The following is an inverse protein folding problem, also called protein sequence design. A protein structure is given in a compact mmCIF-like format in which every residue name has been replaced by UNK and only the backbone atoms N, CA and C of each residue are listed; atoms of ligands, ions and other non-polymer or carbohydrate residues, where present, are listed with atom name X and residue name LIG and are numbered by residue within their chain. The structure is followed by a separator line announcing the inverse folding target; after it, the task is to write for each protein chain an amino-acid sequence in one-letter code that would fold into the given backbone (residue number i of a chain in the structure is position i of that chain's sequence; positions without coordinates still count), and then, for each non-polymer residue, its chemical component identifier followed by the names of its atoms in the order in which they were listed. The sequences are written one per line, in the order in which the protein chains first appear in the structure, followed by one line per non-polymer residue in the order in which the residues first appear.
data_IF_690090172955
#
_entry.id   IF_690090172955
#
_cell.length_a   1.000
_cell.length_b   1.000
_cell.length_c   1.000
_cell.angle_alpha   90.00
_cell.angle_beta   90.00
_cell.angle_gamma   90.00
#
_symmetry.space_group_name_H-M   'P 1'
#
loop_
_entity.id
_entity.type
_entity.pdbx_description
1 polymer ?
#
# COMPACT_ATOMS: atom_id res chain seq x y z
N UNK A 1 18.58 8.55 -73.69
CA UNK A 1 17.98 7.52 -72.78
C UNK A 1 18.03 8.40 -71.65
N UNK A 2 17.09 8.89 -70.91
CA UNK A 2 17.07 9.26 -69.33
C UNK A 2 16.78 7.98 -68.47
N UNK A 3 18.53 8.23 -67.89
CA UNK A 3 18.75 7.14 -66.28
C UNK A 3 17.97 7.22 -65.62
N UNK A 4 16.79 6.67 -65.53
CA UNK A 4 15.50 6.85 -63.85
C UNK A 4 16.11 5.97 -63.16
N UNK A 5 17.19 6.80 -62.20
CA UNK A 5 17.37 6.25 -60.94
C UNK A 5 16.43 6.77 -59.84
N UNK A 6 15.43 5.34 -59.99
CA UNK A 6 15.00 5.91 -58.47
C UNK A 6 15.23 5.44 -57.14
N UNK A 7 15.52 6.69 -56.78
CA UNK A 7 16.35 6.68 -55.39
C UNK A 7 15.33 5.96 -53.98
N UNK A 8 14.66 4.74 -54.08
CA UNK A 8 14.23 4.41 -52.23
C UNK A 8 14.93 4.51 -51.62
N UNK A 9 14.68 5.85 -50.63
CA UNK A 9 15.26 5.98 -49.50
C UNK A 9 13.87 4.96 -49.02
N UNK A 10 14.47 3.85 -48.31
CA UNK A 10 14.18 2.94 -47.49
C UNK A 10 14.21 3.70 -45.85
N UNK A 11 13.22 4.82 -45.72
CA UNK A 11 13.42 5.21 -44.40
C UNK A 11 13.06 4.34 -43.39
N UNK A 12 14.11 3.90 -42.35
CA UNK A 12 13.78 2.53 -41.60
C UNK A 12 12.91 3.11 -40.29
N UNK A 13 12.70 1.92 -39.32
CA UNK A 13 11.46 2.73 -38.55
C UNK A 13 11.75 3.57 -37.35
N UNK A 14 11.55 4.74 -37.48
CA UNK A 14 11.82 5.23 -36.51
C UNK A 14 11.76 5.30 -35.64
N UNK A 15 12.20 4.93 -34.73
CA UNK A 15 11.97 4.64 -33.06
C UNK A 15 11.65 5.34 -32.54
N UNK A 16 10.34 5.12 -32.05
CA UNK A 16 9.74 6.59 -31.24
C UNK A 16 10.60 6.16 -30.16
N UNK A 17 11.17 7.62 -29.38
CA UNK A 17 11.30 7.39 -27.86
C UNK A 17 10.45 6.98 -27.02
N UNK A 18 11.24 6.02 -26.47
CA UNK A 18 10.55 5.10 -25.48
C UNK A 18 9.91 6.65 -24.29
N UNK A 19 8.91 7.16 -24.60
CA UNK A 19 8.23 7.71 -23.52
C UNK A 19 8.19 6.90 -22.27
N UNK A 20 9.30 7.19 -21.42
CA UNK A 20 8.90 6.90 -20.13
C UNK A 20 7.68 7.08 -19.17
N UNK A 21 6.90 6.35 -19.75
CA UNK A 21 5.68 6.21 -18.65
C UNK A 21 5.89 6.28 -17.59
N UNK A 22 6.12 7.20 -16.69
CA UNK A 22 5.94 7.51 -15.42
C UNK A 22 4.74 7.26 -14.83
N UNK A 23 4.62 6.15 -14.36
CA UNK A 23 3.52 5.51 -13.42
C UNK A 23 3.02 6.22 -12.99
N UNK A 24 1.34 6.42 -12.93
CA UNK A 24 0.57 7.21 -12.79
C UNK A 24 0.60 7.59 -11.27
N UNK A 25 1.28 8.80 -11.12
CA UNK A 25 1.53 8.78 -9.21
C UNK A 25 0.22 8.73 -8.49
N UNK A 26 -0.27 8.04 -7.54
CA UNK A 26 -1.15 7.54 -7.35
C UNK A 26 -0.99 8.26 -5.80
N UNK A 27 -2.10 9.43 -5.80
CA UNK A 27 -1.92 10.48 -4.93
C UNK A 27 -3.20 9.66 -3.80
N UNK A 28 -1.79 10.11 -2.02
CA UNK A 28 -3.07 9.35 -1.46
C UNK A 28 -4.10 10.17 -0.93
N UNK A 29 -5.16 9.28 -0.54
CA UNK A 29 -6.84 9.56 -0.05
C UNK A 29 -6.29 10.96 1.00
N UNK A 30 -7.71 11.70 0.78
CA UNK A 30 -7.52 12.88 1.80
C UNK A 30 -8.29 12.42 3.05
N UNK A 31 -7.66 12.83 3.81
CA UNK A 31 -8.36 13.20 5.57
C UNK A 31 -7.21 11.72 6.51
N UNK A 32 -6.04 11.04 5.54
CA UNK A 32 -5.25 10.63 5.98
C UNK A 32 -4.45 11.28 7.14
N UNK A 33 -4.10 10.71 8.51
CA UNK A 33 -3.31 11.01 9.04
C UNK A 33 -1.86 10.91 8.48
N UNK A 34 -0.71 11.38 10.06
CA UNK A 34 0.94 10.91 9.44
C UNK A 34 1.02 9.54 9.03
N UNK A 35 0.87 8.91 10.10
CA UNK A 35 0.71 7.19 10.09
C UNK A 35 0.39 6.46 8.87
N UNK A 36 -1.09 6.54 8.50
CA UNK A 36 -1.73 6.19 7.34
C UNK A 36 -1.20 6.93 6.41
N UNK A 37 -0.50 7.95 5.64
CA UNK A 37 0.13 8.57 4.90
C UNK A 37 1.44 7.75 4.72
N UNK A 38 2.03 7.68 5.67
CA UNK A 38 3.42 7.14 6.02
C UNK A 38 3.15 5.65 4.75
N UNK A 39 2.03 4.70 5.50
CA UNK A 39 1.82 3.71 5.29
C UNK A 39 1.24 3.40 3.49
N UNK A 40 0.86 4.84 3.15
CA UNK A 40 0.15 4.56 1.58
C UNK A 40 1.22 4.74 0.73
N UNK A 41 2.38 5.85 1.29
CA UNK A 41 3.94 6.26 0.10
C UNK A 41 4.50 4.88 0.17
N UNK A 42 4.40 4.13 1.41
CA UNK A 42 5.44 3.11 1.57
C UNK A 42 5.40 1.65 0.90
N UNK A 43 3.45 1.86 0.67
CA UNK A 43 3.07 0.60 0.23
C UNK A 43 3.05 0.93 -1.52
N UNK A 44 2.87 2.08 -1.80
CA UNK A 44 2.65 2.18 -3.28
C UNK A 44 4.74 2.76 -4.25
N UNK A 45 5.80 2.88 -2.99
CA UNK A 45 6.19 2.58 -3.53
C UNK A 45 7.22 1.52 -4.40
N UNK A 46 6.70 0.02 -3.19
CA UNK A 46 7.16 -1.07 -3.38
C UNK A 46 6.14 -2.15 -3.83
N UNK A 47 4.74 -1.73 -4.27
CA UNK A 47 3.55 -2.43 -4.92
C UNK A 47 3.46 -1.47 -6.05
N UNK A 48 2.83 -2.47 -7.30
CA UNK A 48 1.50 -1.58 -8.30
C UNK A 48 0.30 -2.65 -7.57
N UNK A 49 -0.47 -1.77 -7.52
CA UNK A 49 -2.03 -2.44 -6.81
C UNK A 49 -3.04 -2.13 -8.55
N UNK A 50 -3.98 -3.25 -8.67
CA UNK A 50 -5.02 -2.98 -9.15
C UNK A 50 -6.34 -1.74 -8.17
N UNK A 51 -6.87 -1.36 -9.14
CA UNK A 51 -8.09 0.01 -8.21
C UNK A 51 -8.77 -0.89 -6.77
N UNK A 52 -8.95 -2.14 -7.08
CA UNK A 52 -9.67 -2.45 -5.66
C UNK A 52 -8.90 -2.82 -4.87
N UNK A 53 -7.30 -3.01 -4.67
CA UNK A 53 -6.44 -3.13 -3.93
C UNK A 53 -5.86 -1.58 -3.39
N UNK A 54 -6.37 -0.53 -4.33
CA UNK A 54 -6.21 0.53 -4.03
C UNK A 54 -7.19 0.97 -2.70
N UNK A 55 -8.12 0.15 -2.65
CA UNK A 55 -8.95 0.40 -1.86
C UNK A 55 -9.08 0.14 -0.45
N UNK A 56 -8.73 -1.43 -0.17
CA UNK A 56 -8.32 -2.15 0.42
C UNK A 56 -7.15 -1.49 1.29
N UNK A 57 -6.22 -1.57 0.37
CA UNK A 57 -4.63 -0.58 0.59
C UNK A 57 -5.17 1.24 2.16
N UNK A 58 -6.50 1.78 1.19
CA UNK A 58 -6.85 2.91 1.76
C UNK A 58 -7.32 2.46 3.27
N UNK A 59 -8.20 1.61 3.57
CA UNK A 59 -8.92 1.01 4.17
C UNK A 59 -7.51 0.85 5.59
N UNK A 60 -7.31 -0.04 5.01
CA UNK A 60 -5.48 -0.24 6.14
C UNK A 60 -4.62 0.98 6.77
N UNK A 61 -4.74 1.74 5.74
CA UNK A 61 -4.11 3.21 6.25
C UNK A 61 -4.73 4.36 7.18
N UNK A 62 -6.14 4.35 6.63
CA UNK A 62 -6.88 5.04 7.99
C UNK A 62 -7.38 3.84 9.46
N UNK A 63 -6.97 2.71 8.74
CA UNK A 63 -7.29 1.88 10.38
C UNK A 63 -5.33 1.84 11.04
N UNK A 64 -4.61 2.27 10.32
CA UNK A 64 -3.58 2.86 10.92
C UNK A 64 -3.48 3.72 12.18
N UNK A 65 -4.44 5.06 11.10
CA UNK A 65 -4.45 5.95 11.54
C UNK A 65 -5.16 6.01 13.36
N UNK A 66 -6.49 4.81 13.28
CA UNK A 66 -7.58 4.91 14.30
C UNK A 66 -6.73 4.37 15.62
N UNK A 67 -5.44 3.17 15.07
CA UNK A 67 -4.94 2.52 16.09
C UNK A 67 -3.96 3.73 16.45
N UNK A 68 -3.59 4.47 15.89
CA UNK A 68 -2.36 5.82 16.58
C UNK A 68 -3.17 6.67 17.41
N UNK A 69 -4.51 6.72 17.28
CA UNK A 69 -5.41 7.95 17.87
C UNK A 69 -6.05 7.58 18.95
N UNK A 70 -6.45 5.97 19.00
CA UNK A 70 -6.45 4.73 20.27
C UNK A 70 -5.87 5.05 21.00
N UNK A 71 -4.66 4.28 20.64
CA UNK A 71 -3.39 4.70 21.22
C UNK A 71 -2.94 5.62 22.08
N UNK A 72 -3.09 7.16 21.55
CA UNK A 72 -3.15 8.47 22.43
C UNK A 72 -3.83 8.52 23.29
N UNK A 73 -5.02 7.80 23.03
CA UNK A 73 -6.26 8.03 24.08
C UNK A 73 -5.76 7.26 25.53
N UNK A 74 -5.10 5.77 25.35
CA UNK A 74 -4.51 5.63 26.36
C UNK A 74 -3.24 5.81 27.14
N UNK A 75 -2.90 6.65 26.28
CA UNK A 75 -1.26 7.06 26.71
C UNK A 75 -1.84 8.51 27.53
N UNK A 76 -2.64 9.06 27.18
CA UNK A 76 -3.29 10.58 27.87
C UNK A 76 -4.30 9.82 29.30
N UNK A 77 -4.60 9.14 28.92
CA UNK A 77 -5.67 8.85 30.53
C UNK A 77 -5.41 7.25 31.31
N UNK A 78 -4.74 6.89 30.85
CA UNK A 78 -4.10 5.63 31.42
C UNK A 78 -4.84 3.96 31.04
N UNK A 79 -4.30 2.84 30.86
CA UNK A 79 -4.47 1.30 30.40
C UNK A 79 -5.96 1.15 31.57
N UNK A 80 -5.91 1.92 32.90
CA UNK A 80 -6.87 1.66 33.58
C UNK A 80 -7.53 2.54 34.18
N UNK A 81 -8.71 2.49 34.27
CA UNK A 81 -10.22 3.18 34.53
C UNK A 81 -10.89 3.25 35.54
N UNK A 82 -10.41 4.07 36.63
CA UNK A 82 -11.29 3.72 37.89
C UNK A 82 -12.87 4.90 37.97
N UNK A 83 -13.06 4.07 39.04
CA UNK A 83 -14.98 4.46 39.04
C UNK A 83 -15.15 3.66 40.44
N UNK A 84 -16.41 4.28 41.07
CA UNK A 84 -17.26 3.91 41.69
C UNK A 84 -17.38 2.51 41.62
N UNK A 85 -17.35 2.08 40.70
CA UNK A 85 -17.70 0.69 40.79
C UNK A 85 -16.22 -0.36 40.70
N UNK A 86 -15.28 0.06 40.38
CA UNK A 86 -14.17 -0.42 40.61
C UNK A 86 -13.00 0.01 39.51
N UNK A 87 -11.83 -0.70 39.22
CA UNK A 87 -10.89 -0.61 38.24
C UNK A 87 -11.37 -1.42 36.86
N UNK A 88 -11.89 -0.88 36.04
CA UNK A 88 -11.61 -1.71 35.13
C UNK A 88 -10.28 -1.32 33.35
N UNK A 89 -10.06 -2.09 32.58
CA UNK A 89 -9.15 -1.75 31.48
C UNK A 89 -9.89 -0.65 30.50
N UNK A 90 -8.99 0.34 30.47
CA UNK A 90 -9.90 1.12 29.26
C UNK A 90 -10.40 0.49 27.41
N UNK A 91 -11.62 0.96 27.59
CA UNK A 91 -12.27 0.25 25.98
C UNK A 91 -11.10 0.47 25.10
N UNK A 92 -10.46 1.45 24.62
CA UNK A 92 -9.67 1.87 23.84
C UNK A 92 -8.57 0.91 23.94
N UNK A 93 -8.14 0.13 24.93
CA UNK A 93 -7.03 -0.66 24.76
C UNK A 93 -8.02 -2.29 23.82
N UNK A 94 -8.98 -2.29 23.71
CA UNK A 94 -9.70 -3.21 23.19
C UNK A 94 -9.89 -3.74 22.21
N UNK A 95 -10.75 -1.85 21.73
CA UNK A 95 -10.57 -1.19 20.04
C UNK A 95 -9.28 -1.31 19.29
N UNK A 96 -8.42 -0.83 20.13
CA UNK A 96 -6.77 -0.69 19.49
C UNK A 96 -6.62 -2.20 19.13
N UNK A 97 -6.60 -3.34 20.24
CA UNK A 97 -6.43 -4.23 19.36
C UNK A 97 -7.13 -4.78 18.35
N UNK A 98 -8.41 -4.68 18.53
CA UNK A 98 -9.52 -5.22 16.97
C UNK A 98 -9.13 -4.50 15.96
N UNK A 99 -8.56 -3.11 15.10
CA UNK A 99 -8.02 -2.44 14.47
C UNK A 99 -6.74 -2.56 13.86
N UNK A 100 -5.99 -3.64 15.19
CA UNK A 100 -4.76 -4.26 14.50
C UNK A 100 -5.03 -5.55 14.00
N UNK A 101 -5.67 -6.51 14.73
CA UNK A 101 -6.37 -7.60 14.23
C UNK A 101 -6.88 -7.55 12.61
N UNK A 102 -7.45 -6.31 12.43
CA UNK A 102 -8.34 -5.88 11.15
C UNK A 102 -7.06 -5.91 10.15
N UNK A 103 -6.15 -4.49 10.27
CA UNK A 103 -5.00 -4.03 9.83
C UNK A 103 -4.27 -5.12 9.53
N UNK A 104 -3.76 -6.08 10.51
CA UNK A 104 -2.85 -7.63 9.75
C UNK A 104 -3.72 -8.23 8.69
N UNK A 105 -5.00 -8.53 8.67
CA UNK A 105 -5.93 -9.01 7.93
C UNK A 105 -5.88 -9.01 6.72
N UNK A 106 -6.40 -6.66 6.36
CA UNK A 106 -6.60 -6.47 5.69
C UNK A 106 -4.59 -6.60 4.29
N UNK A 107 -3.48 -6.34 5.19
CA UNK A 107 -2.31 -6.45 4.82
C UNK A 107 -2.32 -7.67 4.01
N UNK A 108 -2.12 -8.94 4.90
CA UNK A 108 -2.32 -10.25 4.70
C UNK A 108 -3.16 -9.98 3.30
N UNK A 109 -4.04 -9.81 3.22
CA UNK A 109 -5.24 -9.69 1.52
C UNK A 109 -4.25 -9.57 0.72
N UNK A 110 -3.95 -8.28 0.75
CA UNK A 110 -2.88 -7.39 -0.44
C UNK A 110 -1.51 -8.36 -0.62
N UNK A 111 -1.51 -9.64 0.48
CA UNK A 111 -0.18 -9.68 0.04
C UNK A 111 1.03 -9.21 0.62
N UNK A 112 0.81 -8.16 1.48
CA UNK A 112 1.96 -7.94 2.21
C UNK A 112 2.98 -8.46 3.29
N UNK A 113 3.68 -8.79 3.04
CA UNK A 113 4.39 -10.05 3.95
C UNK A 113 4.40 -9.17 5.37
N UNK A 114 4.08 -10.11 6.76
CA UNK A 114 4.97 -9.56 7.92
C UNK A 114 5.89 -9.06 7.98
N UNK A 115 6.14 -8.30 8.68
CA UNK A 115 7.60 -7.87 9.25
C UNK A 115 8.41 -8.99 10.61
N UNK A 116 8.16 -10.06 10.24
CA UNK A 116 9.08 -11.36 10.56
C UNK A 116 10.43 -11.44 10.04
N UNK A 117 11.39 -11.04 10.18
CA UNK A 117 13.08 -10.97 9.84
C UNK A 117 13.29 -12.68 9.50
N UNK A 118 12.68 -13.38 9.88
CA UNK A 118 12.50 -15.21 9.56
C UNK A 118 11.47 -15.53 8.27
N UNK A 119 11.01 -14.57 7.56
CA UNK A 119 9.67 -15.13 6.57
C UNK A 119 10.30 -14.69 4.96
N UNK A 120 11.52 -13.45 5.24
CA UNK A 120 12.11 -13.05 4.22
C UNK A 120 12.39 -14.13 2.81
N UNK A 121 12.29 -15.53 3.50
CA UNK A 121 12.85 -16.66 2.28
C UNK A 121 11.33 -17.18 1.76
N UNK A 122 10.28 -16.39 1.72
CA UNK A 122 9.02 -17.29 1.31
C UNK A 122 8.79 -15.83 0.28
N UNK A 123 8.45 -16.22 -1.00
CA UNK A 123 7.98 -15.60 -2.44
C UNK A 123 6.94 -14.73 -1.72
N UNK A 124 7.08 -13.76 -2.09
CA UNK A 124 6.07 -12.80 -1.76
C UNK A 124 4.68 -12.58 -2.84
N UNK A 125 3.69 -12.20 -2.45
CA UNK A 125 2.33 -12.83 -3.31
C UNK A 125 2.65 -11.68 -5.20
N UNK A 126 3.56 -10.69 -4.69
CA UNK A 126 3.82 -9.90 -6.02
C UNK A 126 4.88 -10.30 -6.74
N UNK A 127 5.95 -11.50 -6.18
CA UNK A 127 6.80 -12.52 -7.08
C UNK A 127 5.51 -13.57 -7.89
N UNK A 128 4.49 -13.62 -6.90
CA UNK A 128 3.30 -15.25 -7.57
C UNK A 128 2.67 -13.65 -9.10
N UNK A 129 2.37 -12.38 -8.84
CA UNK A 129 1.34 -11.36 -9.25
C UNK A 129 2.75 -11.49 -11.02
N UNK A 130 4.17 -11.27 -10.69
CA UNK A 130 4.53 -10.88 -11.74
C UNK A 130 4.63 -11.62 -13.19
N UNK A 131 4.44 -13.34 -12.31
CA UNK A 131 4.48 -14.26 -13.17
C UNK A 131 3.42 -14.52 -14.30
N UNK A 132 2.14 -14.40 -13.51
CA UNK A 132 0.80 -14.21 -13.83
C UNK A 132 0.58 -12.97 -15.01
N UNK A 133 1.44 -12.13 -15.16
CA UNK A 133 0.72 -10.74 -15.83
C UNK A 133 1.75 -10.89 -16.97
N UNK A 134 2.18 -12.31 -17.39
CA UNK A 134 2.73 -12.31 -18.68
C UNK A 134 1.87 -13.45 -20.24
N UNK A 135 0.50 -13.63 -19.80
CA UNK A 135 -0.31 -14.19 -20.48
C UNK A 135 -0.99 -13.01 -21.38
#
# INVERSE_FOLDING_TARGET
MPDMTQNTESKGPVSAPKESQSDPKVYAPRGLGSAGRRLWDAGNEDYAWATHELAMLEEACRTRDRIVALDKIVDDEGLMLTSSQGSRVHPAVGESRQQRLTMARLLATLGIPPLLEDLAALPTARALRGVYGLR
#
